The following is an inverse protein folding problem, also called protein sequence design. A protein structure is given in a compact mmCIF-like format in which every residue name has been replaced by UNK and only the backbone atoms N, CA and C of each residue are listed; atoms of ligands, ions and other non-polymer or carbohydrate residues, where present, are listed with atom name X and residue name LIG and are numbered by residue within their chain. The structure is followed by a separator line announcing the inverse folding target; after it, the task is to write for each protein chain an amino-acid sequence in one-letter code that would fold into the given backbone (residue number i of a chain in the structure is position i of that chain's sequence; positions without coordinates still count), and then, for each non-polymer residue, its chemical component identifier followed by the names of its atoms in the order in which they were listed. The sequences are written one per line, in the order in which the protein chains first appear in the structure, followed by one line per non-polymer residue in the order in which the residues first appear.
data_IF_485600211319
#
_entry.id   IF_485600211319
#
_cell.length_a   1.000
_cell.length_b   1.000
_cell.length_c   1.000
_cell.angle_alpha   90.00
_cell.angle_beta   90.00
_cell.angle_gamma   90.00
#
_symmetry.space_group_name_H-M   'P 1'
#
loop_
_entity.id
_entity.type
_entity.pdbx_description
1 polymer ?
#
# COMPACT_ATOMS: atom_id res chain seq x y z
N UNK A 1 12.55 -6.55 -27.75
CA UNK A 1 11.96 -6.44 -26.55
C UNK A 1 12.52 -6.47 -25.14
N UNK A 2 12.78 -5.72 -24.41
CA UNK A 2 13.55 -5.82 -23.30
C UNK A 2 12.82 -6.74 -22.42
N UNK A 3 13.97 -7.71 -21.99
CA UNK A 3 13.54 -8.73 -20.63
C UNK A 3 13.09 -8.22 -19.61
N UNK A 4 11.68 -7.59 -19.07
CA UNK A 4 11.93 -7.01 -17.36
C UNK A 4 12.04 -8.25 -16.57
N UNK A 5 13.47 -8.02 -15.79
CA UNK A 5 14.05 -8.42 -14.67
C UNK A 5 12.82 -9.01 -13.54
N UNK A 6 12.69 -10.01 -13.07
CA UNK A 6 11.93 -10.17 -12.08
C UNK A 6 12.82 -9.68 -11.00
N UNK A 7 12.16 -8.88 -10.19
CA UNK A 7 12.92 -8.83 -8.76
C UNK A 7 12.22 -9.64 -7.50
N UNK A 8 12.98 -10.65 -7.08
CA UNK A 8 12.61 -10.98 -5.69
C UNK A 8 13.06 -10.41 -4.82
N UNK A 9 12.04 -10.59 -3.66
CA UNK A 9 12.19 -10.08 -2.60
C UNK A 9 12.04 -11.39 -1.30
N UNK A 10 13.37 -10.84 -0.17
CA UNK A 10 13.88 -12.15 0.71
C UNK A 10 13.91 -11.72 2.32
N UNK A 11 13.16 -12.20 2.96
CA UNK A 11 13.31 -11.85 4.62
C UNK A 11 14.05 -13.06 5.24
N UNK A 12 15.58 -12.22 5.57
CA UNK A 12 16.69 -13.21 6.11
C UNK A 12 16.23 -12.98 7.69
N UNK A 13 16.05 -13.72 8.15
CA UNK A 13 16.14 -14.19 10.10
C UNK A 13 17.46 -14.47 10.66
N UNK A 14 18.05 -13.34 10.90
CA UNK A 14 19.08 -14.04 11.47
C UNK A 14 19.45 -14.81 12.57
N UNK A 15 18.40 -14.98 13.32
CA UNK A 15 18.50 -15.59 14.78
C UNK A 15 18.62 -17.41 14.36
N UNK A 16 17.11 -17.23 13.53
CA UNK A 16 17.38 -18.90 12.86
C UNK A 16 18.06 -19.06 11.38
N UNK A 17 19.10 -18.20 11.02
CA UNK A 17 19.73 -18.02 9.74
C UNK A 17 19.29 -18.91 8.71
N UNK A 18 17.85 -18.35 8.46
CA UNK A 18 17.30 -18.64 7.56
C UNK A 18 16.53 -17.80 6.50
N UNK A 19 16.16 -18.26 4.95
CA UNK A 19 15.83 -16.67 4.40
C UNK A 19 14.05 -17.38 4.10
N UNK A 20 13.33 -16.56 3.84
CA UNK A 20 11.64 -16.68 3.50
C UNK A 20 11.89 -15.96 2.70
N UNK A 21 11.18 -16.36 1.88
CA UNK A 21 10.44 -15.33 0.13
C UNK A 21 9.52 -15.06 0.34
N UNK A 22 9.11 -13.77 -0.21
CA UNK A 22 7.91 -13.46 0.10
C UNK A 22 6.63 -14.19 -0.94
N UNK A 23 5.81 -14.33 -0.30
CA UNK A 23 5.00 -15.53 -1.74
C UNK A 23 3.52 -14.50 -1.95
N UNK A 24 4.47 -14.08 -2.96
CA UNK A 24 2.81 -12.75 -3.46
C UNK A 24 1.65 -13.84 -4.02
N UNK A 25 1.60 -15.27 -4.39
CA UNK A 25 0.43 -15.68 -4.22
C UNK A 25 -0.76 -15.48 -3.57
N UNK A 26 -0.36 -14.96 -2.16
CA UNK A 26 -1.18 -14.88 -1.20
C UNK A 26 -2.01 -13.25 -0.97
N UNK A 27 -1.51 -12.64 -1.97
CA UNK A 27 -2.21 -11.24 -2.37
C UNK A 27 -3.32 -10.90 -2.99
N UNK A 28 -4.36 -10.67 -2.25
CA UNK A 28 -5.87 -10.60 -3.19
C UNK A 28 -6.03 -9.40 -4.20
N UNK A 29 -5.99 -10.03 -5.28
CA UNK A 29 -6.35 -9.60 -6.80
C UNK A 29 -4.93 -9.32 -7.66
N UNK A 30 -3.68 -10.22 -7.13
CA UNK A 30 -2.46 -10.05 -7.66
C UNK A 30 -2.85 -10.34 -9.28
N UNK A 31 -3.41 -11.22 -9.66
CA UNK A 31 -4.05 -11.71 -10.93
C UNK A 31 -5.57 -11.47 -11.44
N UNK A 32 -5.80 -9.88 -11.23
CA UNK A 32 -6.90 -8.98 -11.66
C UNK A 32 -6.26 -8.46 -12.58
N UNK A 33 -6.92 -8.85 -13.72
CA UNK A 33 -6.55 -8.23 -15.18
C UNK A 33 -6.95 -6.50 -15.46
N UNK A 34 -6.01 -5.54 -15.71
CA UNK A 34 -6.53 -4.00 -16.13
C UNK A 34 -7.97 -4.22 -17.14
N UNK A 35 -8.84 -3.69 -16.90
CA UNK A 35 -9.94 -3.62 -17.44
C UNK A 35 -9.96 -3.03 -18.99
N UNK A 36 -8.97 -2.41 -19.57
CA UNK A 36 -8.63 -2.24 -20.95
C UNK A 36 -8.56 -3.58 -21.63
N UNK A 37 -7.68 -4.66 -20.77
CA UNK A 37 -7.41 -6.42 -21.50
C UNK A 37 -8.48 -7.11 -22.19
N UNK A 38 -10.21 -6.42 -21.55
CA UNK A 38 -11.10 -6.53 -22.06
C UNK A 38 -11.52 -6.26 -23.66
N UNK A 39 -10.59 -5.08 -24.07
CA UNK A 39 -11.40 -4.66 -25.75
C UNK A 39 -9.93 -5.70 -26.69
N UNK A 40 -9.09 -6.67 -25.88
CA UNK A 40 -8.39 -7.26 -26.58
C UNK A 40 -8.88 -8.54 -26.15
N UNK A 41 -9.72 -8.97 -26.83
CA UNK A 41 -10.20 -10.81 -26.65
C UNK A 41 -9.52 -11.74 -27.07
N UNK A 42 -8.18 -11.82 -28.00
CA UNK A 42 -7.14 -12.93 -27.82
C UNK A 42 -6.69 -12.76 -26.41
N UNK A 43 -6.16 -11.70 -26.28
CA UNK A 43 -5.04 -11.09 -24.82
C UNK A 43 -6.04 -12.11 -23.92
N UNK A 44 -6.93 -11.31 -23.90
CA UNK A 44 -7.73 -12.01 -22.66
C UNK A 44 -8.10 -13.49 -22.35
N UNK A 45 -8.11 -14.12 -23.33
CA UNK A 45 -8.46 -15.68 -23.33
C UNK A 45 -6.74 -15.92 -23.28
N UNK A 46 -5.58 -15.52 -23.89
CA UNK A 46 -4.10 -16.47 -23.82
C UNK A 46 -4.06 -15.93 -22.36
N UNK A 47 -4.62 -14.95 -21.29
CA UNK A 47 -3.98 -14.48 -19.77
C UNK A 47 -5.42 -15.43 -18.67
N UNK A 48 -6.32 -15.60 -19.49
CA UNK A 48 -7.40 -16.59 -18.80
C UNK A 48 -6.14 -18.17 -18.58
N UNK A 49 -6.29 -18.49 -20.04
CA UNK A 49 -5.82 -20.13 -19.86
C UNK A 49 -4.18 -20.13 -19.20
N UNK A 50 -3.35 -19.42 -18.97
CA UNK A 50 -1.99 -18.97 -17.97
C UNK A 50 -2.56 -18.15 -16.92
N UNK A 51 -3.53 -17.97 -16.17
CA UNK A 51 -3.32 -16.73 -15.25
C UNK A 51 -2.00 -16.82 -14.36
N UNK A 52 -1.08 -15.89 -14.78
CA UNK A 52 0.19 -15.45 -13.94
C UNK A 52 -0.17 -14.37 -12.62
N UNK A 53 0.63 -14.33 -11.74
CA UNK A 53 0.79 -12.90 -11.12
C UNK A 53 1.13 -11.98 -11.82
N UNK A 54 0.86 -10.77 -11.43
CA UNK A 54 0.94 -9.25 -11.98
C UNK A 54 2.66 -8.87 -11.17
N UNK A 55 3.77 -8.03 -12.16
CA UNK A 55 4.41 -8.19 -11.13
C UNK A 55 4.35 -7.01 -10.43
N UNK A 56 4.98 -7.42 -9.70
CA UNK A 56 5.12 -6.07 -8.33
C UNK A 56 5.88 -5.55 -7.75
N UNK A 57 6.31 -4.55 -7.00
CA UNK A 57 7.40 -4.14 -6.65
C UNK A 57 7.19 -3.54 -5.26
N UNK A 58 7.99 -4.64 -4.63
CA UNK A 58 8.12 -4.33 -2.46
C UNK A 58 8.67 -3.03 -2.14
N UNK A 59 8.16 -2.10 -1.78
CA UNK A 59 9.03 -0.87 -0.94
C UNK A 59 9.58 -1.37 -0.18
N UNK A 60 10.18 -0.83 0.54
CA UNK A 60 11.25 -0.65 2.86
C UNK A 60 9.66 -1.64 3.65
N UNK A 61 10.46 -2.17 3.94
CA UNK A 61 9.46 -3.15 5.45
C UNK A 61 9.71 -1.69 6.19
N UNK A 62 8.08 -1.41 6.86
CA UNK A 62 7.58 -0.04 8.02
C UNK A 62 7.57 -1.26 9.05
N UNK A 63 8.91 -0.96 9.99
CA UNK A 63 8.55 -1.84 11.22
C UNK A 63 7.87 -1.36 12.53
N UNK A 64 6.82 -1.80 13.19
CA UNK A 64 6.27 -1.20 14.46
C UNK A 64 7.38 -1.29 15.13
N UNK A 65 7.55 0.31 16.28
CA UNK A 65 8.31 0.79 17.19
C UNK A 65 9.00 -0.34 18.08
N UNK A 66 8.68 -1.53 17.98
CA UNK A 66 8.89 -2.50 19.42
C UNK A 66 9.14 -4.09 18.13
N UNK A 67 9.15 -3.49 16.45
CA UNK A 67 9.53 -4.57 16.21
C UNK A 67 8.94 -5.84 15.63
N UNK A 68 7.64 -6.05 16.11
CA UNK A 68 6.96 -7.29 16.62
C UNK A 68 6.32 -7.38 14.89
N UNK A 69 5.63 -5.98 14.39
CA UNK A 69 5.07 -6.31 12.97
C UNK A 69 5.96 -5.41 12.24
N UNK A 70 5.39 -5.95 10.79
CA UNK A 70 6.24 -4.97 9.75
C UNK A 70 5.23 -4.90 9.01
N UNK A 71 4.68 -3.66 8.05
CA UNK A 71 4.38 -3.48 7.09
C UNK A 71 5.11 -3.37 5.35
N UNK A 72 4.46 -3.79 4.39
CA UNK A 72 5.05 -3.96 2.85
C UNK A 72 4.27 -3.05 2.30
N UNK A 73 4.41 -1.79 1.67
CA UNK A 73 3.60 -1.24 0.63
C UNK A 73 4.14 -1.93 -0.52
N UNK A 74 3.47 -2.95 -1.14
CA UNK A 74 3.36 -3.41 -2.61
C UNK A 74 2.33 -2.93 -3.70
N UNK A 75 3.27 -2.60 -4.66
CA UNK A 75 2.57 -1.68 -6.03
C UNK A 75 2.76 -2.72 -7.06
N UNK A 76 1.38 -3.13 -7.94
CA UNK A 76 1.74 -3.40 -9.19
C UNK A 76 2.74 -2.43 -10.27
N UNK A 77 3.06 -3.26 -11.07
CA UNK A 77 4.08 -2.37 -11.78
C UNK A 77 3.40 -1.98 -13.00
N UNK A 78 2.04 -1.95 -13.09
CA UNK A 78 1.13 -1.27 -14.17
C UNK A 78 0.67 -0.42 -13.54
N UNK A 79 0.87 0.23 -11.76
CA UNK A 79 0.66 1.14 -11.39
C UNK A 79 -1.27 0.88 -10.74
N UNK A 80 -1.51 -0.16 -10.98
CA UNK A 80 -3.08 0.31 -10.77
C UNK A 80 -3.67 -0.38 -9.59
N UNK A 81 -2.88 -1.17 -8.79
CA UNK A 81 -2.70 -1.60 -7.64
C UNK A 81 -1.81 -1.22 -6.74
N UNK A 82 -2.35 -0.63 -5.24
CA UNK A 82 -1.08 -0.95 -4.16
C UNK A 82 -1.92 -1.38 -3.24
N UNK A 83 -1.02 -2.23 -2.20
CA UNK A 83 -1.56 -3.40 -1.06
C UNK A 83 -0.48 -2.82 0.12
N UNK A 84 -0.94 -2.69 1.11
CA UNK A 84 -0.65 -2.99 2.13
C UNK A 84 -0.94 -3.98 3.31
N UNK A 85 0.31 -4.82 3.00
CA UNK A 85 0.41 -5.97 3.38
C UNK A 85 1.37 -6.33 5.17
N UNK A 86 0.20 -6.67 5.98
CA UNK A 86 1.36 -6.94 6.98
C UNK A 86 2.26 -8.17 7.20
N UNK A 87 3.43 -8.13 7.04
CA UNK A 87 4.17 -9.56 7.04
C UNK A 87 4.32 -10.18 8.61
N UNK A 88 3.81 -11.90 8.47
CA UNK A 88 4.57 -12.63 9.67
C UNK A 88 5.99 -12.70 9.35
N UNK A 89 6.54 -12.20 10.32
CA UNK A 89 8.15 -12.24 10.22
C UNK A 89 8.52 -13.98 10.15
N UNK A 90 7.43 -14.99 11.06
CA UNK A 90 7.82 -16.10 11.62
C UNK A 90 8.19 -17.07 10.10
N UNK A 91 7.16 -16.80 9.28
CA UNK A 91 6.68 -17.54 8.33
C UNK A 91 6.48 -16.78 6.90
N UNK A 92 7.19 -15.39 6.72
CA UNK A 92 7.02 -14.54 5.12
C UNK A 92 5.49 -14.78 4.70
N UNK A 93 4.56 -15.23 5.63
CA UNK A 93 3.14 -14.63 5.23
C UNK A 93 2.47 -13.38 4.64
N UNK A 94 1.94 -12.67 3.85
CA UNK A 94 1.60 -11.39 4.19
C UNK A 94 0.18 -11.93 4.51
N UNK A 95 -0.49 -10.67 5.08
CA UNK A 95 -1.94 -10.40 5.46
C UNK A 95 -2.66 -9.10 5.04
N UNK A 96 -3.52 -9.10 4.51
CA UNK A 96 -3.89 -7.73 3.97
C UNK A 96 -4.74 -6.62 5.01
N UNK A 97 -4.19 -5.56 4.52
CA UNK A 97 -4.57 -4.62 5.63
C UNK A 97 -5.39 -3.17 4.90
N UNK A 98 -4.92 -3.02 3.93
CA UNK A 98 -5.76 -2.22 2.55
C UNK A 98 -4.92 -2.67 1.23
N UNK A 99 -6.35 -2.51 0.32
CA UNK A 99 -6.15 -2.20 -1.24
C UNK A 99 -6.65 -1.05 -1.66
N UNK A 100 -5.83 -0.43 -2.45
CA UNK A 100 -5.73 0.33 -3.13
C UNK A 100 -5.85 0.17 -4.80
N UNK A 101 -7.11 0.19 -5.46
CA UNK A 101 -7.24 -0.29 -7.23
C UNK A 101 -7.86 0.98 -7.70
N UNK A 102 -6.86 1.76 -8.90
CA UNK A 102 -7.65 2.41 -9.65
C UNK A 102 -7.00 1.84 -11.02
N UNK A 103 -8.70 1.90 -12.07
CA UNK A 103 -8.29 1.52 -13.22
C UNK A 103 -7.10 2.74 -14.64
N UNK A 104 -7.59 3.92 -14.06
CA UNK A 104 -6.25 4.56 -14.91
C UNK A 104 -5.07 4.74 -14.39
N UNK A 105 -4.51 5.13 -12.79
CA UNK A 105 -3.58 4.76 -11.90
C UNK A 105 -3.87 5.53 -10.53
N UNK A 106 -2.86 4.83 -9.94
CA UNK A 106 -2.94 5.35 -8.22
C UNK A 106 -1.61 5.92 -7.96
N UNK A 107 -2.50 7.32 -8.27
CA UNK A 107 -1.00 8.59 -7.81
C UNK A 107 -1.45 10.06 -6.66
N UNK A 108 -2.32 9.67 -6.51
CA UNK A 108 -2.96 10.73 -5.71
C UNK A 108 -1.96 11.37 -4.09
N UNK A 109 -2.09 12.68 -3.54
CA UNK A 109 -1.11 13.03 -2.63
C UNK A 109 -0.95 11.66 -1.68
N UNK A 110 0.39 11.33 -1.33
CA UNK A 110 1.10 10.23 -0.52
C UNK A 110 0.99 9.12 -1.22
N UNK A 111 0.03 8.76 -2.60
CA UNK A 111 0.43 7.92 -3.08
C UNK A 111 1.59 7.23 -4.04
N UNK A 112 1.87 8.20 -4.27
CA UNK A 112 3.03 8.42 -4.79
C UNK A 112 4.59 8.29 -4.39
N UNK A 113 5.23 7.05 -5.08
CA UNK A 113 6.68 6.32 -4.05
C UNK A 113 7.56 7.38 -3.66
N UNK A 114 7.36 8.67 -4.05
CA UNK A 114 8.87 9.54 -3.37
C UNK A 114 8.45 10.90 -2.38
N UNK A 115 7.47 10.33 -1.02
CA UNK A 115 7.12 11.47 -0.45
C UNK A 115 7.01 10.80 0.62
N UNK A 116 7.94 11.10 1.47
CA UNK A 116 7.88 10.88 3.31
C UNK A 116 6.57 11.39 3.33
N UNK A 117 5.79 10.38 4.76
CA UNK A 117 4.95 10.81 5.23
C UNK A 117 3.71 10.39 5.10
N UNK A 118 3.57 9.42 4.40
CA UNK A 118 2.60 8.67 3.46
C UNK A 118 1.95 7.75 4.40
N UNK A 119 2.83 7.03 4.88
CA UNK A 119 1.97 6.13 6.40
C UNK A 119 3.22 5.90 7.54
N UNK A 120 2.63 5.37 8.42
CA UNK A 120 3.88 5.02 9.44
C UNK A 120 2.94 4.48 10.59
N UNK A 121 3.45 4.53 12.14
CA UNK A 121 3.07 4.32 13.48
C UNK A 121 2.32 4.86 14.03
N UNK A 122 1.86 4.44 14.67
CA UNK A 122 1.07 5.27 15.99
C UNK A 122 1.87 4.86 17.33
N UNK A 123 1.37 2.89 17.08
CA UNK A 123 1.91 2.44 18.22
C UNK A 123 2.22 0.81 17.64
N UNK A 124 2.61 0.01 18.07
CA UNK A 124 2.82 -1.22 17.89
C UNK A 124 1.46 -2.28 17.23
N UNK A 125 0.66 -1.48 17.26
CA UNK A 125 -0.69 -2.61 16.96
C UNK A 125 -1.63 -1.57 15.68
N UNK A 126 -1.07 -0.06 15.78
CA UNK A 126 -1.75 0.86 14.90
C UNK A 126 -1.30 1.56 14.00
N UNK A 127 -1.16 1.42 12.45
CA UNK A 127 -0.73 1.41 11.27
C UNK A 127 -1.64 2.98 10.84
N UNK A 128 -0.99 4.03 10.09
CA UNK A 128 -1.54 5.03 9.79
C UNK A 128 -1.24 4.99 8.20
N UNK A 129 -2.38 5.42 7.30
CA UNK A 129 -2.01 5.61 5.81
C UNK A 129 -3.00 6.90 5.13
N UNK A 130 -2.30 6.72 4.47
CA UNK A 130 -3.27 8.01 3.25
C UNK A 130 -4.07 7.14 2.08
N UNK A 131 -5.60 7.17 1.76
CA UNK A 131 -6.11 6.40 0.55
C UNK A 131 -7.15 7.38 -0.12
N UNK A 132 -7.26 6.61 -1.16
CA UNK A 132 -7.85 7.74 -2.17
C UNK A 132 -9.37 6.99 -2.16
N UNK A 133 -9.91 6.31 -1.16
CA UNK A 133 -10.97 5.08 -1.53
C UNK A 133 -12.36 5.73 -1.34
N UNK A 134 -12.33 7.02 -1.17
CA UNK A 134 -13.73 7.83 -1.13
C UNK A 134 -13.39 8.74 -2.59
N UNK A 135 -12.48 8.53 -3.05
CA UNK A 135 -12.06 10.05 -4.37
C UNK A 135 -11.33 10.88 -3.66
N UNK A 136 -11.22 11.16 -2.64
CA UNK A 136 -10.27 12.13 -1.84
C UNK A 136 -9.24 11.47 -0.99
N UNK A 137 -7.84 12.23 -1.11
CA UNK A 137 -6.49 11.56 -0.09
C UNK A 137 -7.40 11.69 0.84
N UNK A 138 -7.53 10.67 2.15
CA UNK A 138 -7.72 10.87 3.57
C UNK A 138 -6.67 9.84 4.32
N UNK A 139 -6.72 10.34 5.56
CA UNK A 139 -6.33 9.48 6.55
C UNK A 139 -7.14 8.18 7.01
N UNK A 140 -6.03 7.24 6.92
CA UNK A 140 -6.88 6.37 7.90
C UNK A 140 -6.03 5.66 8.83
N UNK A 141 -6.37 4.79 9.46
CA UNK A 141 -5.47 3.93 10.81
C UNK A 141 -5.82 2.61 10.38
N UNK A 142 -5.52 1.86 10.62
CA UNK A 142 -5.94 -0.13 10.55
C UNK A 142 -4.80 -0.42 11.64
N UNK A 143 -5.85 -1.76 12.54
CA UNK A 143 -5.13 -2.25 13.58
C UNK A 143 -4.59 -3.59 13.06
N UNK A 144 -3.60 -3.80 13.14
CA UNK A 144 -2.73 -4.45 11.97
C UNK A 144 -3.06 -6.39 12.56
N UNK A 145 -3.27 -6.25 13.89
CA UNK A 145 -4.01 -7.87 14.43
C UNK A 145 -5.24 -7.82 13.56
N UNK A 146 -6.09 -7.64 13.77
CA UNK A 146 -6.81 -7.25 13.60
C UNK A 146 -8.14 -6.85 12.36
N UNK A 147 -6.74 -6.38 11.54
CA UNK A 147 -7.27 -5.52 10.40
C UNK A 147 -8.47 -4.31 10.16
N UNK A 148 -8.82 -4.23 11.14
CA UNK A 148 -9.79 -2.84 11.51
C UNK A 148 -9.29 -1.90 11.09
N UNK A 149 -10.18 -1.06 9.94
CA UNK A 149 -9.82 0.12 9.70
C UNK A 149 -10.88 1.41 9.95
N UNK A 150 -10.18 2.47 10.42
CA UNK A 150 -10.92 3.85 10.85
C UNK A 150 -10.24 4.95 9.87
N UNK A 151 -11.58 5.65 9.49
CA UNK A 151 -10.83 6.74 8.60
C UNK A 151 -10.78 7.72 9.94
N UNK A 152 -9.46 9.03 9.68
CA UNK A 152 -9.23 9.25 10.76
C UNK A 152 -9.59 11.36 10.05
N UNK A 153 -9.56 10.98 8.90
CA UNK A 153 -10.28 12.39 8.24
C UNK A 153 -11.44 12.10 7.18
N UNK A 154 -11.86 12.78 7.00
CA UNK A 154 -13.30 12.92 5.79
C UNK A 154 -13.55 14.00 5.14
N UNK A 155 -14.45 14.17 4.43
CA UNK A 155 -14.41 15.62 3.62
C UNK A 155 -14.14 15.18 1.75
N UNK A 156 -15.18 16.50 1.01
CA UNK A 156 -14.83 16.65 -0.24
C UNK A 156 -13.46 17.41 -0.33
N UNK A 157 -12.11 16.93 0.53
CA UNK A 157 -10.99 17.75 0.25
C UNK A 157 -9.94 17.01 0.02
N UNK A 158 -8.75 17.35 -0.04
CA UNK A 158 -7.62 16.51 -0.19
C UNK A 158 -6.60 16.62 1.02
N UNK A 159 -6.24 15.56 1.87
CA UNK A 159 -5.21 15.81 2.96
C UNK A 159 -3.94 15.53 1.85
N UNK A 160 -3.35 16.98 1.80
CA UNK A 160 -2.08 16.98 0.62
C UNK A 160 -0.31 16.76 1.22
N UNK A 161 -0.62 16.92 2.83
CA UNK A 161 0.90 16.98 3.84
C UNK A 161 0.48 16.58 4.65
N UNK A 162 1.01 15.46 5.28
CA UNK A 162 1.18 14.67 6.86
C UNK A 162 2.20 15.03 7.17
N UNK A 163 2.24 15.07 8.89
CA UNK A 163 3.39 14.88 9.62
C UNK A 163 2.46 14.45 11.01
N UNK A 164 3.67 13.81 11.61
CA UNK A 164 3.41 12.87 12.88
C UNK A 164 3.79 13.32 13.92
N UNK A 165 3.33 14.40 15.14
CA UNK A 165 3.85 14.56 16.19
C UNK A 165 4.69 14.12 16.78
N UNK A 166 5.97 14.22 17.20
CA UNK A 166 7.10 13.36 18.07
C UNK A 166 6.15 12.32 19.44
N UNK A 167 5.41 12.87 20.29
CA UNK A 167 4.80 12.13 20.77
C UNK A 167 3.68 11.49 20.46
N UNK A 168 3.43 11.59 18.74
CA UNK A 168 2.67 10.75 18.31
C UNK A 168 0.77 10.91 18.81
N UNK A 169 0.53 11.74 19.48
CA UNK A 169 -0.71 12.36 19.78
C UNK A 169 -1.41 13.05 18.72
N UNK A 170 -0.72 13.90 17.73
CA UNK A 170 -1.28 15.00 16.55
C UNK A 170 -0.84 14.58 15.53
N UNK A 171 -1.85 14.68 14.22
CA UNK A 171 -0.98 14.69 13.21
C UNK A 171 -1.32 16.10 12.53
N UNK A 172 -0.17 16.93 12.28
CA UNK A 172 -0.03 17.94 11.25
C UNK A 172 -0.50 17.77 9.88
N UNK A 173 -1.32 18.41 8.99
CA UNK A 173 -1.76 18.25 7.92
C UNK A 173 -2.25 19.89 6.88
N UNK A 174 -1.77 19.45 6.06
CA UNK A 174 -2.36 20.37 4.93
C UNK A 174 -3.00 19.85 4.04
N UNK A 175 -4.78 20.59 4.24
CA UNK A 175 -5.61 20.59 3.30
C UNK A 175 -5.96 21.65 1.69
N UNK A 176 -6.55 21.29 1.12
CA UNK A 176 -7.13 22.38 0.12
C UNK A 176 -9.03 22.67 0.77
N UNK A 177 -9.28 22.15 2.10
CA UNK A 177 -10.77 22.05 2.44
C UNK A 177 -11.44 23.21 1.81
N UNK A 178 -10.50 24.62 2.07
CA UNK A 178 -11.34 25.76 2.01
C UNK A 178 -11.90 26.28 0.74
N UNK A 179 -10.57 26.12 -0.34
CA UNK A 179 -10.45 26.14 -1.68
C UNK A 179 -10.14 25.17 -2.18
N UNK A 180 -9.98 24.91 -3.20
CA UNK A 180 -9.42 23.87 -3.99
C UNK A 180 -7.57 24.46 -4.73
N UNK A 181 -7.26 25.92 -4.64
CA UNK A 181 -6.11 26.22 -5.21
C UNK A 181 -5.58 26.60 -3.96
N UNK A 182 -6.06 26.56 -2.71
CA UNK A 182 -5.29 26.91 -1.51
C UNK A 182 -4.34 25.65 -0.65
N UNK A 183 -3.91 25.59 0.47
CA UNK A 183 -3.23 24.76 0.84
C UNK A 183 -3.65 25.63 2.57
N UNK A 184 -4.53 25.34 3.58
CA UNK A 184 -4.68 25.30 4.71
C UNK A 184 -3.78 24.17 5.77
N UNK A 185 -2.99 24.89 6.90
CA UNK A 185 -2.66 24.19 7.98
C UNK A 185 -3.26 23.79 9.11
N UNK A 186 -3.34 22.49 9.83
CA UNK A 186 -4.20 22.13 10.59
C UNK A 186 -3.22 21.39 11.76
#
# INVERSE_FOLDING_TARGET
GSQQGTVESFLYDRVKDTIYSFKTDSIPGIRDLPDYVKDYPKQLEERKKKPANRAVSISTLNWSPKGTYAVADIRSNDNKDRWLMRLDTATGKLMLLDRQRDEAWIGGPGTGGFGGGSAGWLDDNTFWFRSEATGYSHLYSVNVITGEKKPLTSGTYEVQQVSLSKDKKYFYISTNELHPGEQHFY
#
